data_IF_125783581750
#
_entry.id   IF_125783581750
#
_cell.length_a   1.000
_cell.length_b   1.000
_cell.length_c   1.000
_cell.angle_alpha   90.00
_cell.angle_beta   90.00
_cell.angle_gamma   90.00
#
_symmetry.space_group_name_H-M   'P 1'
#
loop_
_entity.id
_entity.type
_entity.pdbx_description
1 polymer ?
#
# COMPACT_ATOMS: atom_id res chain seq x y z
N UNK A 1 -5.62 3.27 -15.55
CA UNK A 1 -5.60 2.39 -14.62
C UNK A 1 -6.67 2.38 -13.89
N UNK A 2 -7.56 1.39 -13.28
CA UNK A 2 -8.42 1.85 -12.11
C UNK A 2 -7.44 1.59 -10.82
N UNK A 3 -7.12 2.55 -10.10
CA UNK A 3 -6.33 2.47 -8.50
C UNK A 3 -6.14 1.12 -8.11
N UNK A 4 -5.47 0.38 -7.96
CA UNK A 4 -5.51 -1.04 -7.08
C UNK A 4 -5.76 -0.37 -5.37
N UNK A 5 -5.37 0.88 -4.98
CA UNK A 5 -5.94 1.21 -3.78
C UNK A 5 -7.57 1.14 -3.48
N UNK A 6 -8.43 1.22 -4.20
CA UNK A 6 -9.71 0.86 -4.36
C UNK A 6 -9.91 -0.90 -4.27
N UNK A 7 -8.94 -1.85 -4.40
CA UNK A 7 -9.26 -3.15 -3.92
C UNK A 7 -9.14 -3.46 -2.51
N UNK A 8 -7.79 -2.47 -2.37
CA UNK A 8 -7.27 -3.09 -0.92
C UNK A 8 -8.21 -2.15 0.38
N UNK A 9 -8.56 -1.39 -0.14
CA UNK A 9 -9.41 -0.96 1.49
C UNK A 9 -10.28 -1.62 1.16
N UNK A 10 -11.45 -1.49 2.65
CA UNK A 10 -11.98 -2.38 2.84
C UNK A 10 -13.18 -1.79 3.10
N UNK A 11 -13.76 -0.56 2.32
CA UNK A 11 -14.92 0.42 2.45
C UNK A 11 -14.60 0.76 0.68
N UNK A 12 -15.81 1.56 0.44
CA UNK A 12 -16.22 2.23 -1.00
C UNK A 12 -15.46 3.12 -0.76
N UNK A 13 -14.34 3.66 -2.21
CA UNK A 13 -14.36 4.54 -2.56
C UNK A 13 -15.09 5.49 -3.33
N UNK A 14 -15.33 6.91 -3.37
CA UNK A 14 -15.98 7.60 -4.06
C UNK A 14 -15.90 7.25 -5.48
N UNK A 15 -16.74 7.60 -6.80
CA UNK A 15 -16.93 7.17 -7.81
C UNK A 15 -15.58 8.13 -8.66
N UNK A 16 -15.74 8.90 -8.28
CA UNK A 16 -14.79 10.26 -8.63
C UNK A 16 -13.37 10.11 -8.45
N UNK A 17 -12.88 9.09 -7.49
CA UNK A 17 -11.70 8.86 -7.08
C UNK A 17 -10.95 7.31 -8.14
N UNK A 18 -11.74 7.25 -8.46
CA UNK A 18 -11.51 5.77 -8.97
C UNK A 18 -10.58 6.28 -10.30
N UNK A 19 -10.99 7.27 -10.98
CA UNK A 19 -10.53 7.96 -12.06
C UNK A 19 -9.07 9.17 -11.76
N UNK A 20 -9.17 9.14 -10.44
CA UNK A 20 -7.87 10.37 -9.84
C UNK A 20 -6.68 10.30 -10.76
N UNK A 21 -5.84 10.48 -10.98
CA UNK A 21 -4.70 10.43 -10.79
C UNK A 21 -3.78 10.52 -9.65
N UNK A 22 -2.97 8.89 -9.43
CA UNK A 22 -2.94 8.96 -8.00
C UNK A 22 -1.04 9.20 -8.39
N UNK A 23 -0.15 9.77 -9.51
CA UNK A 23 1.12 9.91 -10.02
C UNK A 23 1.51 11.14 -9.62
N UNK A 24 2.21 11.41 -8.98
CA UNK A 24 2.50 12.78 -8.87
C UNK A 24 3.27 13.27 -10.50
N UNK A 25 2.70 15.39 -10.39
CA UNK A 25 3.74 15.51 -11.62
C UNK A 25 5.53 15.45 -11.67
N UNK A 26 6.03 14.90 -10.43
CA UNK A 26 7.59 14.91 -10.19
C UNK A 26 7.85 13.48 -9.54
N UNK A 27 8.92 12.94 -10.00
CA UNK A 27 9.32 11.89 -8.90
C UNK A 27 9.36 12.84 -7.38
N UNK A 28 8.90 12.26 -6.46
CA UNK A 28 8.71 12.73 -4.76
C UNK A 28 10.38 12.82 -4.36
N UNK A 29 10.96 13.55 -3.96
CA UNK A 29 12.60 13.95 -4.10
C UNK A 29 13.04 13.03 -2.55
N UNK A 30 11.90 13.12 -1.38
CA UNK A 30 11.73 12.20 -0.42
C UNK A 30 10.37 11.91 0.22
N UNK A 31 10.93 10.87 1.35
CA UNK A 31 9.72 10.27 1.96
C UNK A 31 8.75 11.77 2.08
N UNK A 32 9.08 12.47 2.58
CA UNK A 32 8.11 13.70 3.45
C UNK A 32 7.46 14.36 2.57
N UNK A 33 7.80 14.24 0.93
CA UNK A 33 7.03 15.24 0.11
C UNK A 33 6.32 13.90 -0.52
N UNK A 34 6.75 12.62 -0.54
CA UNK A 34 5.44 11.47 -0.91
C UNK A 34 4.74 11.56 -0.02
N UNK A 35 4.58 11.19 1.40
CA UNK A 35 3.37 11.39 2.58
C UNK A 35 2.61 12.94 2.35
N UNK A 36 3.32 14.05 2.06
CA UNK A 36 2.57 15.06 1.44
C UNK A 36 1.64 15.14 0.52
N UNK A 37 2.00 14.57 -0.52
CA UNK A 37 1.74 13.79 -1.52
C UNK A 37 0.19 13.51 -1.54
N UNK A 38 0.18 12.22 -1.08
CA UNK A 38 -1.05 11.12 -0.20
C UNK A 38 -1.79 11.87 0.63
N UNK A 39 -1.11 12.82 1.77
CA UNK A 39 -1.98 13.54 3.10
C UNK A 39 -3.34 14.37 2.18
N UNK A 40 -2.76 15.34 1.19
CA UNK A 40 -3.68 15.87 0.54
C UNK A 40 -4.74 15.19 0.22
N UNK A 41 -4.59 13.90 -0.43
CA UNK A 41 -5.72 13.28 -0.76
C UNK A 41 -6.09 12.26 0.15
N UNK A 42 -5.89 12.40 1.32
CA UNK A 42 -6.67 11.27 2.24
C UNK A 42 -8.22 11.55 2.39
N UNK A 43 -8.52 12.49 2.44
CA UNK A 43 -10.27 13.13 2.57
C UNK A 43 -10.94 12.41 1.68
N UNK A 44 -10.29 12.03 0.62
CA UNK A 44 -10.75 11.74 -1.10
C UNK A 44 -11.19 9.96 -0.77
N UNK A 45 -10.25 8.90 0.52
CA UNK A 45 -10.15 7.58 0.89
C UNK A 45 -10.57 7.60 2.06
N UNK A 46 -11.20 8.60 2.89
CA UNK A 46 -11.86 8.39 4.55
C UNK A 46 -13.25 7.73 4.40
N UNK A 47 -13.40 6.39 5.35
CA UNK A 47 -14.72 6.32 4.92
C UNK A 47 -15.59 7.14 5.38
N UNK A 48 -16.93 6.75 5.19
CA UNK A 48 -18.06 7.42 5.13
C UNK A 48 -18.46 8.45 7.05
N UNK A 49 -17.93 7.17 8.07
CA UNK A 49 -17.96 7.50 9.79
C UNK A 49 -16.66 8.13 9.84
N UNK A 50 -16.05 8.44 8.78
CA UNK A 50 -15.01 9.34 10.11
C UNK A 50 -14.84 10.45 10.34
N UNK A 51 -15.92 11.34 10.23
CA UNK A 51 -16.08 12.86 11.14
C UNK A 51 -16.81 12.48 12.35
N UNK A 52 -17.20 10.82 12.51
CA UNK A 52 -17.74 10.38 13.73
C UNK A 52 -16.76 9.83 14.98
N UNK A 53 -15.57 9.59 14.00
CA UNK A 53 -14.42 8.82 14.57
C UNK A 53 -13.65 10.02 15.94
N UNK A 54 -12.80 9.23 16.89
CA UNK A 54 -12.09 10.46 17.98
C UNK A 54 -10.63 11.02 17.19
N UNK A 55 -10.56 11.97 17.55
CA UNK A 55 -9.30 12.71 16.28
C UNK A 55 -8.07 11.71 16.90
N UNK A 56 -7.87 10.84 17.49
CA UNK A 56 -6.75 9.78 17.86
C UNK A 56 -7.17 8.51 16.75
N UNK A 57 -8.52 7.99 16.62
CA UNK A 57 -8.58 7.25 15.55
C UNK A 57 -8.77 7.75 14.06
N UNK A 58 -9.20 8.90 13.77
CA UNK A 58 -9.01 10.07 12.62
C UNK A 58 -7.82 9.98 12.03
N UNK A 59 -6.69 9.99 12.77
CA UNK A 59 -5.22 10.13 12.84
C UNK A 59 -5.01 8.88 12.65
N UNK A 60 -5.51 7.73 13.04
CA UNK A 60 -4.76 6.23 12.65
C UNK A 60 -5.04 5.86 11.57
N UNK A 61 -6.56 6.27 10.97
CA UNK A 61 -7.48 5.73 9.28
C UNK A 61 -6.44 6.37 8.58
N UNK A 62 -6.23 7.97 8.90
CA UNK A 62 -5.31 8.22 8.16
C UNK A 62 -3.81 7.96 7.41
N UNK A 63 -3.24 7.58 8.62
CA UNK A 63 -2.20 6.61 8.69
C UNK A 63 -2.29 5.42 7.97
N UNK A 64 -3.33 4.65 7.96
CA UNK A 64 -4.09 3.19 7.57
C UNK A 64 -3.88 3.62 5.65
N UNK A 65 -4.61 4.68 5.66
CA UNK A 65 -4.86 5.12 4.33
C UNK A 65 -3.42 5.56 3.38
N UNK A 66 -2.73 6.16 3.74
CA UNK A 66 -1.21 6.28 3.57
C UNK A 66 -0.17 4.86 3.16
N UNK A 67 -0.31 4.23 4.73
CA UNK A 67 0.14 2.69 4.11
C UNK A 67 -0.20 1.89 3.08
N UNK A 68 -1.40 1.91 3.09
CA UNK A 68 -2.08 1.49 1.63
C UNK A 68 -1.87 2.56 0.03
N UNK A 69 -1.68 3.62 0.24
CA UNK A 69 -1.40 4.56 -0.97
C UNK A 69 0.39 4.30 -1.05
N UNK A 70 1.36 4.43 -0.16
CA UNK A 70 2.44 3.64 -0.55
C UNK A 70 2.97 2.49 -1.04
N UNK A 71 2.18 1.22 -0.47
CA UNK A 71 2.24 -0.07 -1.34
C UNK A 71 1.49 -0.24 -2.66
N UNK A 72 0.64 0.91 -2.90
CA UNK A 72 -0.01 0.93 -4.08
C UNK A 72 0.93 1.68 -5.30
N UNK A 73 1.67 2.98 -4.58
CA UNK A 73 2.63 3.50 -5.31
C UNK A 73 3.98 2.71 -5.75
N UNK A 74 4.21 1.87 -4.96
CA UNK A 74 5.24 1.09 -4.95
C UNK A 74 4.57 -0.46 -5.75
N UNK A 75 3.71 -1.21 -5.90
CA UNK A 75 3.00 -1.91 -6.86
C UNK A 75 2.97 -1.11 -8.61
N UNK A 76 2.96 -0.13 -8.24
CA UNK A 76 2.74 0.36 -9.86
C UNK A 76 4.20 1.34 -10.13
N UNK A 77 4.96 1.30 -9.37
CA UNK A 77 6.41 1.96 -9.96
C UNK A 77 7.12 1.35 -10.45
N UNK A 78 6.71 0.63 -11.01
CA UNK A 78 7.54 -0.58 -12.24
C UNK A 78 6.60 -0.05 -13.58
N UNK A 79 5.50 0.03 -13.09
CA UNK A 79 4.84 0.39 -14.56
C UNK A 79 4.82 1.79 -14.69
N UNK A 80 4.59 2.50 -13.77
CA UNK A 80 4.58 4.45 -13.41
C UNK A 80 6.38 4.64 -14.40
N UNK A 81 7.41 3.84 -14.08
CA UNK A 81 8.59 3.81 -14.98
C UNK A 81 8.67 3.94 -16.25
N UNK A 82 8.00 2.72 -16.60
CA UNK A 82 7.94 1.88 -18.29
C UNK A 82 7.19 2.92 -19.16
N UNK A 83 6.08 3.49 -18.36
CA UNK A 83 4.75 4.51 -19.44
C UNK A 83 5.80 5.92 -19.07
N UNK A 84 7.09 6.14 -18.68
CA UNK A 84 7.56 7.32 -18.63
C UNK A 84 6.99 8.38 -17.65
N UNK A 85 6.38 8.38 -16.45
CA UNK A 85 5.57 8.98 -15.39
C UNK A 85 6.03 9.15 -14.24
N UNK A 86 5.92 9.48 -13.67
CA UNK A 86 6.72 9.81 -12.23
C UNK A 86 6.55 8.93 -10.87
N UNK A 87 7.60 8.38 -10.88
CA UNK A 87 7.39 6.89 -9.73
C UNK A 87 7.25 7.49 -8.31
N UNK A 88 6.18 6.94 -8.05
CA UNK A 88 5.29 6.99 -6.60
C UNK A 88 6.72 6.11 -5.20
N UNK A 89 7.89 6.71 -5.53
CA UNK A 89 8.82 6.49 -4.70
C UNK A 89 9.63 7.45 -4.26
N UNK A 90 10.45 7.59 -3.15
CA UNK A 90 11.64 8.55 -2.68
C UNK A 90 12.71 8.09 -3.21
N UNK A 91 12.92 9.38 -4.30
CA UNK A 91 14.43 9.31 -4.73
C UNK A 91 15.47 9.16 -4.04
N UNK A 92 15.51 9.98 -3.62
CA UNK A 92 16.62 9.96 -2.05
C UNK A 92 17.05 8.34 -1.50
N UNK A 93 15.90 7.66 -1.02
CA UNK A 93 16.19 6.69 -0.38
C UNK A 93 16.52 5.52 -1.39
N UNK A 94 15.49 5.80 -2.81
CA UNK A 94 15.80 4.54 -3.99
C UNK A 94 18.14 4.66 -4.25
N UNK A 95 18.35 5.86 -4.26
CA UNK A 95 19.41 6.45 -4.54
C UNK A 95 20.68 6.40 -3.69
N UNK A 96 20.46 6.79 -2.09
CA UNK A 96 20.75 6.18 -1.12
C UNK A 96 21.09 4.53 -0.67
N UNK A 97 20.71 3.43 -1.42
CA UNK A 97 20.57 2.28 -1.41
C UNK A 97 20.90 1.34 -2.66
N UNK A 98 21.28 2.61 -3.36
CA UNK A 98 21.94 1.96 -5.05
C UNK A 98 21.05 1.43 -5.82
N UNK A 99 19.60 1.51 -5.36
CA UNK A 99 18.65 1.06 -6.44
C UNK A 99 18.53 2.37 -7.49
N UNK A 100 19.22 1.68 -8.96
CA UNK A 100 18.97 2.30 -10.20
C UNK A 100 17.69 2.58 -11.03
N UNK A 101 18.05 3.43 -11.90
CA UNK A 101 17.18 3.00 -13.30
C UNK A 101 17.54 1.48 -13.85
N UNK A 102 18.89 1.38 -13.70
CA UNK A 102 18.93 0.14 -14.47
C UNK A 102 17.81 -1.43 -13.46
N UNK A 103 17.64 -1.44 -12.37
CA UNK A 103 16.99 -1.97 -11.93
C UNK A 103 15.91 -2.35 -12.26
N UNK A 104 15.22 -0.89 -12.88
CA UNK A 104 13.56 -1.61 -12.52
C UNK A 104 13.49 -1.60 -14.51
N UNK A 105 14.71 -1.27 -15.38
CA UNK A 105 14.79 -1.78 -16.87
C UNK A 105 14.86 -3.46 -16.72
N UNK A 106 16.06 -3.44 -15.99
CA UNK A 106 16.79 -5.54 -16.38
C UNK A 106 15.76 -5.89 -15.28
N UNK A 107 14.56 -5.52 -14.87
CA UNK A 107 14.27 -6.26 -13.62
C UNK A 107 14.90 -6.96 -12.45
N UNK A 108 16.14 -6.32 -12.23
CA UNK A 108 16.90 -6.73 -11.33
C UNK A 108 16.34 -7.05 -10.30
N UNK A 109 16.58 -7.89 -8.84
CA UNK A 109 16.67 -8.35 -7.76
C UNK A 109 17.99 -8.99 -7.24
N UNK A 110 19.22 -7.86 -6.94
CA UNK A 110 20.11 -7.66 -6.03
C UNK A 110 19.87 -7.61 -5.07
N UNK A 111 21.06 -7.28 -4.34
CA UNK A 111 20.98 -7.02 -2.98
C UNK A 111 20.68 -5.68 -2.53
N UNK A 112 20.82 -4.44 -3.33
CA UNK A 112 20.72 -3.33 -3.32
C UNK A 112 18.79 -3.03 -3.10
N UNK A 113 18.21 -3.89 -4.39
CA UNK A 113 17.01 -3.80 -4.23
C UNK A 113 16.34 -4.62 -3.46
N UNK A 114 16.81 -5.61 -2.46
CA UNK A 114 16.19 -6.55 -1.50
C UNK A 114 16.43 -5.66 -0.15
N UNK A 115 17.22 -4.50 -0.07
CA UNK A 115 17.84 -3.80 1.02
C UNK A 115 16.53 -2.73 1.03
N UNK A 116 16.13 -2.11 -0.15
CA UNK A 116 15.27 -1.38 -0.05
C UNK A 116 13.85 -1.67 0.08
N UNK A 117 13.35 -3.31 -0.73
CA UNK A 117 11.77 -4.03 -0.21
C UNK A 117 12.26 -4.06 1.14
N UNK A 118 13.03 -4.47 2.18
CA UNK A 118 12.95 -5.03 3.52
C UNK A 118 12.86 -3.19 4.17
N UNK A 119 13.57 -2.12 3.61
CA UNK A 119 13.43 -0.89 4.76
C UNK A 119 11.81 -0.20 4.79
N UNK A 120 11.73 -0.25 3.17
CA UNK A 120 10.32 0.07 2.95
C UNK A 120 9.31 -0.59 3.47
N UNK A 121 9.20 -2.15 3.31
CA UNK A 121 8.29 -3.30 3.45
C UNK A 121 8.33 -3.02 5.42
N UNK A 122 9.61 -2.09 6.02
CA UNK A 122 9.45 -2.34 7.20
C UNK A 122 9.21 -0.69 7.92
N UNK A 123 8.53 0.24 7.10
CA UNK A 123 8.13 1.71 7.36
C UNK A 123 6.27 1.74 7.18
N UNK A 124 5.76 0.48 5.88
CA UNK A 124 4.70 0.11 6.14
C UNK A 124 3.94 -0.28 6.82
N UNK A 125 4.89 -1.81 7.52
CA UNK A 125 4.29 -2.35 8.59
C UNK A 125 4.54 -1.26 10.06
N UNK A 126 5.19 0.07 10.63
CA UNK A 126 5.34 0.40 11.33
C UNK A 126 3.93 1.07 11.08
N UNK A 127 4.07 1.77 10.49
CA UNK A 127 2.23 2.26 9.54
C UNK A 127 1.03 1.09 10.60
N UNK A 128 1.19 0.00 9.82
CA UNK A 128 0.08 -0.51 9.85
C UNK A 128 -0.14 -1.33 11.47
N UNK A 129 1.49 -1.23 12.01
CA UNK A 129 1.04 -1.65 13.93
C UNK A 129 0.36 -0.39 14.65
N UNK A 130 0.85 0.91 14.16
CA UNK A 130 -0.21 1.79 14.40
C UNK A 130 -1.46 1.96 14.35
N UNK A 131 -1.79 1.59 13.02
CA UNK A 131 -3.00 1.53 12.97
C UNK A 131 -4.13 0.11 13.65
N UNK A 132 -3.44 -1.05 14.88
CA UNK A 132 -3.84 -2.11 15.04
C UNK A 132 -4.92 -1.82 15.81
N UNK A 133 -4.70 -0.64 16.38
CA UNK A 133 -5.86 -0.03 17.58
C UNK A 133 -7.13 -0.33 16.77
N UNK A 134 -7.51 0.17 15.49
CA UNK A 134 -8.67 0.32 15.28
C UNK A 134 -9.47 -1.08 14.67
N UNK A 135 -9.06 -2.41 15.01
CA UNK A 135 -8.99 -3.56 14.81
C UNK A 135 -9.93 -3.88 15.75
N UNK A 136 -10.06 -3.51 16.85
CA UNK A 136 -10.30 -4.00 18.37
C UNK A 136 -11.60 -3.86 18.56
N UNK A 137 -12.88 -2.45 17.94
CA UNK A 137 -14.11 -3.38 18.08
C UNK A 137 -14.37 -4.39 17.31
N UNK A 138 -15.08 -5.17 17.93
CA UNK A 138 -15.37 -6.25 16.97
C UNK A 138 -16.19 -6.11 15.24
N UNK A 139 -17.52 -5.76 15.76
CA UNK A 139 -17.99 -5.66 14.43
C UNK A 139 -17.98 -4.17 13.47
N UNK A 140 -16.86 -3.38 14.12
CA UNK A 140 -16.47 -2.03 14.14
C UNK A 140 -15.41 -1.94 13.43
N UNK A 141 -14.53 -2.94 13.78
CA UNK A 141 -12.93 -3.09 13.20
C UNK A 141 -12.61 -3.79 12.40
N UNK A 142 -13.50 -4.73 11.60
CA UNK A 142 -13.40 -5.65 11.02
C UNK A 142 -12.82 -5.20 9.60
N UNK A 143 -13.39 -3.99 9.00
CA UNK A 143 -12.73 -3.68 8.07
C UNK A 143 -11.15 -2.70 7.67
N UNK A 144 -10.83 -2.35 9.19
CA UNK A 144 -9.68 -1.94 9.54
C UNK A 144 -8.91 -2.99 9.49
N UNK A 145 -9.19 -4.32 10.16
CA UNK A 145 -8.87 -6.04 9.90
C UNK A 145 -8.26 -5.98 8.99
N UNK A 146 -9.48 -6.16 7.65
CA UNK A 146 -8.88 -7.23 6.53
C UNK A 146 -8.11 -6.12 5.74
N UNK A 147 -8.58 -4.54 5.43
CA UNK A 147 -7.71 -3.82 5.16
C UNK A 147 -5.89 -3.76 5.48
N UNK A 148 -5.79 -4.31 7.06
CA UNK A 148 -4.37 -4.17 7.59
C UNK A 148 -3.71 -6.00 6.92
N UNK A 149 -5.02 -6.79 7.03
CA UNK A 149 -4.35 -8.51 6.96
C UNK A 149 -4.22 -8.31 5.25
N UNK A 150 -4.47 -7.70 4.44
CA UNK A 150 -4.35 -7.82 2.98
C UNK A 150 -3.06 -6.75 2.69
N UNK A 151 -2.89 -5.62 2.85
CA UNK A 151 -1.58 -5.03 3.07
C UNK A 151 -0.48 -5.95 3.31
N UNK A 152 -0.53 -6.50 4.43
CA UNK A 152 0.59 -7.17 5.01
C UNK A 152 0.87 -8.71 4.51
N UNK A 153 -0.57 -9.43 3.94
CA UNK A 153 -0.27 -9.94 2.55
C UNK A 153 0.44 -10.19 1.91
N UNK A 154 0.51 -8.79 1.02
CA UNK A 154 0.66 -8.34 -0.38
C UNK A 154 2.65 -8.36 0.25
N UNK A 155 2.67 -7.64 0.91
CA UNK A 155 4.05 -7.38 1.32
C UNK A 155 4.76 -8.74 1.86
N UNK A 156 4.18 -9.65 2.81
CA UNK A 156 4.97 -11.13 2.74
C UNK A 156 5.36 -11.89 1.40
N UNK A 157 4.01 -11.91 0.51
CA UNK A 157 4.22 -12.52 -0.86
C UNK A 157 5.62 -12.01 -1.68
N UNK A 158 5.92 -10.51 -1.22
CA UNK A 158 6.86 -9.97 -2.17
C UNK A 158 8.03 -10.07 -1.31
N UNK A 159 7.87 -10.29 -0.09
CA UNK A 159 9.44 -10.37 0.29
C UNK A 159 9.98 -11.96 0.32
N UNK A 160 8.90 -13.09 0.40
CA UNK A 160 9.24 -14.18 -0.19
C UNK A 160 9.86 -14.17 -1.81
N UNK A 161 9.09 -13.53 -2.45
CA UNK A 161 9.25 -13.25 -4.24
C UNK A 161 9.22 -11.69 -4.44
N UNK A 162 10.92 -11.22 -4.65
CA UNK A 162 10.75 -9.58 -4.82
C UNK A 162 10.93 -9.68 -6.11
N UNK A 163 11.07 -10.63 -7.23
CA UNK A 163 10.71 -10.17 -8.51
C UNK A 163 8.79 -9.92 -8.98
N UNK A 164 8.04 -10.06 -7.77
CA UNK A 164 6.77 -10.02 -8.04
C UNK A 164 6.74 -8.58 -7.85
N UNK A 165 7.31 -7.62 -7.94
CA UNK A 165 7.34 -6.06 -7.49
C UNK A 165 7.65 -5.68 -9.40
N UNK A 166 7.80 -6.03 -10.53
CA UNK A 166 8.72 -6.01 -11.58
C UNK A 166 7.09 -6.92 -12.40
N UNK A 167 5.80 -7.43 -11.81
CA UNK A 167 5.02 -8.01 -12.61
C UNK A 167 3.94 -6.77 -12.79
N UNK A 168 3.57 -6.62 -13.35
CA UNK A 168 2.65 -5.39 -14.44
C UNK A 168 1.10 -6.26 -13.75
N UNK A 169 0.60 -7.05 -13.79
CA UNK A 169 -0.64 -7.85 -13.49
C UNK A 169 0.09 -8.65 -12.32
N UNK A 170 -1.24 -8.93 -11.81
CA UNK A 170 -0.98 -9.84 -10.36
C UNK A 170 -1.35 -11.34 -10.99
N UNK A 171 -0.13 -11.90 -11.17
CA UNK A 171 -0.19 -13.46 -11.48
C UNK A 171 -1.58 -13.98 -10.52
N UNK A 172 -2.73 -13.84 -10.03
CA UNK A 172 -3.34 -14.19 -9.08
C UNK A 172 -4.23 -15.60 -9.74
N UNK A 173 -3.73 -16.49 -9.78
CA UNK A 173 -4.38 -17.53 -9.46
C UNK A 173 -5.99 -16.87 -8.68
N UNK A 174 -7.14 -17.13 -9.64
CA UNK A 174 -8.69 -16.85 -9.43
C UNK A 174 -8.51 -17.31 -7.73
N UNK A 175 -8.22 -18.61 -7.56
CA UNK A 175 -8.28 -19.69 -6.60
C UNK A 175 -7.09 -19.62 -5.21
N UNK A 176 -6.25 -18.97 -5.44
CA UNK A 176 -5.22 -18.13 -4.42
C UNK A 176 -5.28 -17.25 -4.14
N UNK A 177 -6.16 -16.36 -4.37
CA UNK A 177 -6.91 -15.10 -4.44
C UNK A 177 -8.47 -15.13 -3.43
N UNK A 178 -8.94 -15.95 -3.63
CA UNK A 178 -10.16 -16.80 -2.98
C UNK A 178 -9.55 -17.17 -1.79
N UNK A 179 -8.88 -18.28 -1.61
CA UNK A 179 -8.14 -18.85 -0.14
C UNK A 179 -7.71 -18.05 0.46
N UNK A 180 -6.97 -17.01 -0.43
CA UNK A 180 -6.29 -15.92 0.46
C UNK A 180 -7.14 -14.79 1.55
N UNK A 181 -8.30 -14.70 0.45
CA UNK A 181 -9.28 -13.41 1.18
C UNK A 181 -10.10 -14.40 2.31
N UNK A 182 -10.69 -15.70 1.90
CA UNK A 182 -10.91 -16.53 3.40
C UNK A 182 -10.22 -16.57 4.19
N UNK A 183 -9.13 -16.89 3.80
CA UNK A 183 -7.82 -17.26 5.02
C UNK A 183 -7.78 -16.03 5.92
N UNK A 184 -8.13 -14.82 5.58
CA UNK A 184 -7.52 -13.67 6.05
C UNK A 184 -9.19 -13.09 7.19
N UNK A 185 -10.39 -13.38 6.17
CA UNK A 185 -11.93 -13.31 6.26
C UNK A 185 -12.07 -14.30 7.29
N UNK A 186 -11.49 -15.50 7.74
CA UNK A 186 -11.62 -16.37 8.59
C UNK A 186 -10.96 -15.99 10.23
N UNK A 187 -9.40 -15.45 9.86
CA UNK A 187 -8.74 -14.87 10.68
C UNK A 187 -8.91 -13.45 11.47
N UNK A 188 -10.17 -12.69 10.31
CA UNK A 188 -10.43 -11.38 11.21
C UNK A 188 -11.56 -11.77 11.58
N UNK A 189 -12.51 -12.71 11.48
CA UNK A 189 -13.69 -13.28 12.15
C UNK A 189 -13.79 -13.69 13.41
N UNK A 190 -12.52 -14.90 13.66
CA UNK A 190 -11.91 -15.45 14.57
C UNK A 190 -11.63 -15.29 15.80
N UNK A 191 -10.97 -13.82 15.70
CA UNK A 191 -10.32 -12.96 17.10
C UNK A 191 -9.15 -13.72 17.24
N UNK A 192 -8.32 -14.44 16.69
CA UNK A 192 -7.06 -15.48 17.07
C UNK A 192 -5.92 -13.89 15.98
N UNK A 193 -5.95 -13.04 17.58
CA UNK A 193 -4.97 -12.35 17.60
C UNK A 193 -3.78 -12.68 18.49
#
# INVERSE_FOLDING_TARGET
>A
MIPRVTSLLAWPVEARLRNAPLSPVETPTDMGELITFYRERLDAFRPSAFERLSETDQARVDGLITAVLLVDGWLDAAADREAGQAMRLPANELAQLGVTDAHWREQQVDFAFRRFNERFAGRIRGILQGAAPLGRPWLAGWRYRLTIARVEQILRERQVDPALWFDHEPRRSPVAWGTASLRILWRVLTGRG
#
